data_IF_883592907245
#
_entry.id   IF_883592907245
#
_cell.length_a   1.000
_cell.length_b   1.000
_cell.length_c   1.000
_cell.angle_alpha   90.00
_cell.angle_beta   90.00
_cell.angle_gamma   90.00
#
_symmetry.space_group_name_H-M   'P 1'
#
loop_
_entity.id
_entity.type
_entity.pdbx_description
1 polymer ?
#
# COMPACT_ATOMS: atom_id res chain seq x y z
N UNK A 1 -7.50 8.14 9.28
CA UNK A 1 -8.68 7.30 9.68
C UNK A 1 -9.25 7.64 10.92
N UNK A 2 -10.01 7.20 11.23
CA UNK A 2 -11.13 7.23 12.57
C UNK A 2 -11.87 6.11 12.90
N UNK A 3 -11.65 5.86 14.26
CA UNK A 3 -11.98 4.66 14.53
C UNK A 3 -13.72 4.44 14.70
N UNK A 4 -13.84 4.84 14.04
CA UNK A 4 -15.74 4.59 14.08
C UNK A 4 -16.89 3.28 13.81
N UNK A 5 -15.59 2.21 13.52
CA UNK A 5 -16.53 1.09 13.44
C UNK A 5 -16.63 -0.24 15.02
N UNK A 6 -17.35 -0.67 15.30
CA UNK A 6 -17.36 -1.55 16.61
C UNK A 6 -16.00 -2.36 16.63
N UNK A 7 -15.57 -1.95 17.45
CA UNK A 7 -14.27 -3.05 18.25
C UNK A 7 -14.45 -3.94 19.12
N UNK A 8 -13.50 -5.06 19.39
CA UNK A 8 -13.81 -5.89 20.53
C UNK A 8 -12.52 -6.59 20.44
N UNK A 9 -11.54 -6.46 21.65
CA UNK A 9 -10.02 -7.23 21.61
C UNK A 9 -10.21 -8.61 21.99
N UNK A 10 -11.27 -8.97 22.23
CA UNK A 10 -11.43 -10.58 21.96
C UNK A 10 -12.19 -11.33 20.84
N UNK A 11 -11.90 -10.48 19.80
CA UNK A 11 -12.17 -10.99 18.43
C UNK A 11 -11.19 -10.91 17.61
N UNK A 12 -10.62 -11.81 16.64
CA UNK A 12 -10.06 -11.75 15.54
C UNK A 12 -10.81 -10.72 14.23
N UNK A 13 -11.15 -10.29 13.91
CA UNK A 13 -12.14 -9.40 13.06
C UNK A 13 -12.64 -8.50 13.23
N UNK A 14 -12.27 -7.30 13.67
CA UNK A 14 -13.15 -6.11 14.22
C UNK A 14 -13.15 -5.20 12.46
N UNK A 15 -14.27 -4.06 12.60
CA UNK A 15 -14.49 -3.41 11.61
C UNK A 15 -13.92 -2.32 11.90
N UNK A 16 -13.26 -2.11 12.86
CA UNK A 16 -12.35 -1.21 13.11
C UNK A 16 -10.89 -1.39 14.20
N UNK A 17 -9.87 -0.68 13.92
CA UNK A 17 -8.67 -0.79 14.63
C UNK A 17 -8.74 -0.15 15.69
N UNK A 18 -9.66 0.40 16.57
CA UNK A 18 -9.60 1.32 17.53
C UNK A 18 -8.49 2.42 17.65
N UNK A 19 -7.77 2.80 16.64
CA UNK A 19 -7.44 3.93 16.86
C UNK A 19 -7.49 4.94 15.63
N UNK A 20 -6.84 6.28 16.00
CA UNK A 20 -6.50 7.18 14.59
C UNK A 20 -5.37 6.93 14.39
N UNK A 21 -5.35 6.95 12.60
CA UNK A 21 -4.42 7.27 11.88
C UNK A 21 -4.11 8.81 10.95
N UNK A 22 -3.38 9.71 11.41
CA UNK A 22 -3.03 10.64 10.61
C UNK A 22 -2.13 10.45 9.54
N UNK A 23 -2.65 10.80 8.26
CA UNK A 23 -1.96 10.08 6.97
C UNK A 23 -1.66 11.09 6.13
N UNK A 24 -0.51 11.94 5.77
CA UNK A 24 -0.55 12.86 5.12
C UNK A 24 -0.07 12.01 3.74
N UNK A 25 -0.41 12.74 2.16
CA UNK A 25 -0.51 12.42 1.24
C UNK A 25 0.13 13.49 0.10
N UNK A 26 0.78 12.90 -0.84
CA UNK A 26 1.71 13.44 -1.85
C UNK A 26 1.75 13.04 -3.00
N UNK A 27 1.45 13.80 -3.86
CA UNK A 27 1.15 12.92 -5.21
C UNK A 27 1.72 13.68 -6.23
N UNK A 28 2.19 12.93 -7.45
CA UNK A 28 3.35 13.55 -8.42
C UNK A 28 3.00 13.12 -9.82
N UNK A 29 2.63 13.62 -10.34
CA UNK A 29 2.64 12.97 -12.68
C UNK A 29 3.95 14.02 -13.41
N UNK A 30 4.23 13.30 -13.85
CA UNK A 30 5.31 13.78 -14.67
C UNK A 30 5.01 13.80 -16.11
N UNK A 31 4.60 14.80 -17.01
CA UNK A 31 4.68 14.15 -18.43
C UNK A 31 5.82 14.64 -19.33
N UNK A 32 6.64 13.70 -19.10
CA UNK A 32 8.30 14.71 -19.60
C UNK A 32 8.05 14.45 -21.85
N UNK A 33 7.12 13.89 -21.82
CA UNK A 33 6.63 14.06 -23.56
C UNK A 33 5.49 13.84 -23.07
N UNK A 34 4.78 13.95 -24.53
CA UNK A 34 3.40 13.45 -24.93
C UNK A 34 2.86 11.73 -24.95
N UNK A 35 3.84 11.19 -24.87
CA UNK A 35 3.74 9.59 -24.63
C UNK A 35 4.34 9.07 -23.69
N UNK A 36 4.86 9.43 -22.83
CA UNK A 36 6.30 9.30 -21.37
C UNK A 36 4.60 9.98 -20.18
N UNK A 37 4.53 9.12 -19.52
CA UNK A 37 3.96 9.26 -17.91
C UNK A 37 4.48 8.81 -16.91
N UNK A 38 5.06 9.24 -15.78
CA UNK A 38 6.02 8.87 -14.62
C UNK A 38 4.62 9.64 -13.72
N UNK A 39 4.61 8.79 -12.09
CA UNK A 39 3.17 9.12 -11.76
C UNK A 39 4.25 8.21 -10.35
N UNK A 40 4.10 9.41 -9.40
CA UNK A 40 4.26 8.89 -7.71
C UNK A 40 3.15 9.43 -6.99
N UNK A 41 3.01 8.42 -6.06
CA UNK A 41 1.88 8.44 -4.61
C UNK A 41 2.96 8.01 -3.25
N UNK A 42 2.89 9.34 -2.68
CA UNK A 42 3.67 9.16 -1.51
C UNK A 42 2.46 9.20 0.06
N UNK A 43 3.14 8.11 0.92
CA UNK A 43 2.07 8.59 1.69
C UNK A 43 2.72 8.05 3.29
N UNK A 44 2.40 8.13 4.75
CA UNK A 44 2.76 8.15 5.69
C UNK A 44 2.15 8.23 6.67
N UNK A 45 1.97 6.96 7.63
CA UNK A 45 1.23 6.80 8.34
C UNK A 45 1.35 6.69 9.52
N UNK A 46 1.07 8.01 10.72
CA UNK A 46 1.08 8.46 11.81
C UNK A 46 0.04 7.58 12.51
N UNK A 47 0.38 6.45 13.46
CA UNK A 47 -0.35 5.68 14.17
C UNK A 47 -0.48 6.15 14.98
N UNK A 48 -1.73 6.03 16.15
CA UNK A 48 -1.96 6.69 17.60
C UNK A 48 -2.21 5.46 18.39
N UNK A 49 -2.27 5.00 19.58
CA UNK A 49 -1.95 3.95 20.08
C UNK A 49 -4.00 3.56 20.19
N UNK A 50 -4.10 2.25 20.45
CA UNK A 50 -5.30 1.90 20.52
C UNK A 50 -5.17 1.45 22.21
N UNK A 51 -6.07 2.05 23.11
CA UNK A 51 -5.93 2.30 24.42
C UNK A 51 -6.47 0.99 25.06
N UNK A 52 -7.39 0.35 24.18
CA UNK A 52 -8.36 -0.81 24.99
C UNK A 52 -7.32 -2.37 24.79
N UNK A 53 -6.03 -2.23 24.32
CA UNK A 53 -5.13 -3.06 24.38
C UNK A 53 -3.85 -2.32 24.56
N UNK A 54 -3.67 -1.21 24.65
CA UNK A 54 -2.40 -0.25 24.60
C UNK A 54 -0.96 -0.93 23.66
N UNK A 55 -1.63 -1.22 22.90
CA UNK A 55 -0.67 -1.39 21.58
C UNK A 55 -0.53 -0.44 20.43
N UNK A 56 0.39 0.16 20.02
CA UNK A 56 0.62 1.13 18.81
C UNK A 56 1.75 0.16 17.81
N UNK A 57 0.72 -0.18 16.49
CA UNK A 57 1.93 0.01 15.46
C UNK A 57 2.91 0.91 15.12
N UNK A 58 3.50 0.29 14.63
CA UNK A 58 4.63 1.57 13.93
C UNK A 58 4.52 2.15 12.84
N UNK A 59 5.35 3.49 12.93
CA UNK A 59 4.73 4.56 11.90
C UNK A 59 5.19 3.68 10.15
N UNK A 60 4.59 4.06 9.27
CA UNK A 60 4.84 3.47 7.86
C UNK A 60 4.62 4.53 7.02
N UNK A 61 5.77 4.52 5.82
CA UNK A 61 5.81 5.10 4.89
C UNK A 61 5.54 4.37 3.61
N UNK A 62 4.66 4.83 2.79
CA UNK A 62 4.41 3.64 1.60
C UNK A 62 4.31 4.75 0.41
N UNK A 63 4.82 4.29 -0.82
CA UNK A 63 4.73 4.68 -1.74
C UNK A 63 4.11 3.81 -3.05
N UNK A 64 3.27 4.26 -3.76
CA UNK A 64 3.09 3.92 -4.98
C UNK A 64 3.66 4.79 -6.17
N UNK A 65 4.44 3.86 -7.35
CA UNK A 65 5.53 4.86 -8.17
C UNK A 65 4.57 3.58 -9.87
N UNK A 66 4.75 4.39 -11.42
CA UNK A 66 4.49 3.83 -12.13
C UNK A 66 5.27 4.76 -13.06
N UNK A 67 5.47 4.06 -14.26
CA UNK A 67 6.00 4.28 -15.33
C UNK A 67 5.58 4.26 -16.69
N UNK A 68 4.88 4.62 -17.60
CA UNK A 68 4.19 3.96 -18.60
C UNK A 68 4.98 5.20 -20.01
N UNK A 69 4.39 4.27 -21.21
CA UNK A 69 4.53 5.28 -22.52
C UNK A 69 3.51 4.31 -23.27
N UNK A 70 2.75 5.57 -24.03
CA UNK A 70 1.65 5.23 -25.04
C UNK A 70 2.18 5.05 -26.73
N UNK A 71 2.26 3.69 -26.58
CA UNK A 71 3.14 2.57 -27.57
C UNK A 71 1.75 2.87 -29.02
N UNK A 72 0.60 3.05 -29.17
CA UNK A 72 -0.16 3.42 -30.02
C UNK A 72 -1.28 4.72 -28.91
N UNK A 73 -2.19 5.26 -30.00
CA UNK A 73 -3.12 6.24 -29.01
C UNK A 73 -4.31 5.38 -28.32
N UNK A 74 -4.18 4.46 -28.58
CA UNK A 74 -5.07 3.42 -28.08
C UNK A 74 -4.62 2.15 -26.42
N UNK A 75 -3.18 2.23 -27.21
CA UNK A 75 -2.39 1.05 -26.45
C UNK A 75 -1.09 2.01 -25.53
N UNK A 76 -1.04 1.68 -24.24
CA UNK A 76 -0.18 2.38 -23.10
C UNK A 76 0.36 1.30 -22.37
N UNK A 77 2.11 1.07 -22.31
CA UNK A 77 2.63 -0.02 -21.53
C UNK A 77 3.09 0.79 -20.61
N UNK A 78 3.59 -0.25 -19.38
CA UNK A 78 4.51 0.20 -18.09
C UNK A 78 4.71 -0.60 -17.54
N UNK A 79 5.43 0.08 -16.39
CA UNK A 79 5.82 -1.00 -15.27
C UNK A 79 5.25 0.03 -14.04
N UNK A 80 5.00 -1.00 -13.19
CA UNK A 80 3.85 -0.40 -11.52
C UNK A 80 4.46 -1.11 -10.58
N UNK A 81 4.71 -0.61 -9.54
CA UNK A 81 4.69 -1.14 -8.32
C UNK A 81 4.32 -0.16 -7.00
N UNK A 82 5.36 -0.75 -5.97
CA UNK A 82 5.00 -0.40 -4.61
C UNK A 82 6.26 -0.45 -3.29
N UNK A 83 6.51 0.48 -2.69
CA UNK A 83 7.17 0.01 -2.05
C UNK A 83 6.58 1.02 -0.29
N UNK A 84 6.60 -0.29 0.64
CA UNK A 84 6.14 -0.13 2.11
C UNK A 84 7.28 -0.28 2.79
N UNK A 85 7.23 0.42 3.98
CA UNK A 85 8.62 0.38 5.15
C UNK A 85 7.77 0.86 6.48
N UNK A 86 7.93 -0.36 7.13
CA UNK A 86 7.38 0.20 8.54
C UNK A 86 8.65 1.09 9.33
N UNK A 87 8.97 2.26 9.34
CA UNK A 87 9.99 3.39 9.83
C UNK A 87 10.21 2.77 11.59
N UNK A 88 9.27 2.32 12.60
CA UNK A 88 9.38 2.28 13.77
C UNK A 88 8.58 1.46 14.08
N UNK A 89 9.13 1.00 15.37
CA UNK A 89 8.61 -0.27 15.78
C UNK A 89 7.11 -0.23 16.36
N UNK A 90 7.06 -1.29 16.47
CA UNK A 90 5.63 -1.55 17.21
C UNK A 90 5.96 -1.44 18.89
N UNK A 91 4.97 -1.52 19.34
CA UNK A 91 5.13 -0.80 21.21
C UNK A 91 3.40 -1.59 21.53
N UNK A 92 4.16 -2.55 22.43
CA UNK A 92 3.07 -3.00 23.89
C UNK A 92 3.40 -2.14 25.36
N UNK A 93 2.11 -1.72 25.13
CA UNK A 93 2.37 -1.16 26.90
C UNK A 93 3.65 -0.15 27.21
N UNK A 94 4.13 0.86 25.83
CA UNK A 94 4.98 1.45 25.90
C UNK A 94 6.67 1.04 25.13
N UNK A 95 6.80 -0.96 25.61
CA UNK A 95 7.71 -1.17 25.01
C UNK A 95 7.57 -1.47 24.06
N UNK A 96 9.03 -1.62 23.28
CA UNK A 96 9.02 -2.44 22.03
C UNK A 96 8.66 -4.03 22.24
N UNK A 97 7.60 -4.36 21.18
CA UNK A 97 7.81 -5.75 20.98
C UNK A 97 8.57 -6.89 20.36
N UNK A 98 8.60 -8.04 20.79
CA UNK A 98 9.70 -8.42 20.80
C UNK A 98 8.83 -10.10 20.26
N UNK A 99 9.51 -10.29 19.22
CA UNK A 99 9.26 -12.22 18.98
C UNK A 99 10.09 -13.05 19.08
N UNK A 100 10.16 -14.17 19.83
CA UNK A 100 10.78 -14.85 20.76
C UNK A 100 10.40 -16.18 19.76
N UNK A 101 11.09 -16.85 18.85
CA UNK A 101 11.52 -18.24 18.37
C UNK A 101 12.26 -19.19 18.89
N UNK A 102 11.83 -20.53 19.51
CA UNK A 102 12.28 -21.37 20.16
C UNK A 102 13.94 -20.41 21.90
N UNK A 103 12.64 -19.93 21.72
CA UNK A 103 13.24 -19.32 22.99
C UNK A 103 14.22 -17.74 22.82
N UNK A 104 14.57 -17.79 21.38
CA UNK A 104 15.69 -16.73 21.66
C UNK A 104 14.98 -15.78 20.63
N UNK A 105 15.05 -14.37 20.62
CA UNK A 105 14.74 -13.18 20.21
C UNK A 105 14.98 -13.45 18.57
N UNK A 106 14.05 -12.93 17.69
CA UNK A 106 14.19 -13.43 16.19
C UNK A 106 14.19 -12.25 15.68
N UNK A 107 13.30 -11.18 16.22
CA UNK A 107 12.33 -9.62 15.18
C UNK A 107 12.56 -8.97 16.87
N UNK A 108 13.28 -7.93 16.78
CA UNK A 108 12.75 -6.70 17.74
C UNK A 108 12.07 -5.57 17.10
N UNK A 109 10.52 -5.44 17.55
CA UNK A 109 10.20 -4.06 16.85
C UNK A 109 8.67 -4.36 15.46
N UNK A 110 9.19 -5.67 14.95
CA UNK A 110 8.16 -6.77 14.20
C UNK A 110 7.95 -5.33 12.89
N UNK A 111 8.96 -4.63 12.48
CA UNK A 111 9.14 -3.98 11.42
C UNK A 111 9.11 -4.67 9.74
N UNK A 112 7.75 -4.41 9.42
CA UNK A 112 6.90 -4.49 7.91
C UNK A 112 8.06 -3.52 6.70
N UNK A 113 8.11 -4.88 5.77
CA UNK A 113 8.77 -4.35 4.62
C UNK A 113 8.42 -5.10 3.37
N UNK A 114 8.30 -4.41 2.34
CA UNK A 114 8.10 -4.95 0.95
C UNK A 114 8.27 -4.01 -0.33
N UNK A 115 8.59 -4.37 -1.11
CA UNK A 115 9.17 -3.81 -2.35
C UNK A 115 8.04 -4.67 -3.22
N UNK A 116 7.49 -4.22 -4.45
CA UNK A 116 6.84 -4.69 -5.48
C UNK A 116 6.61 -4.10 -6.98
N UNK A 117 7.30 -4.78 -8.14
CA UNK A 117 6.99 -4.22 -9.12
C UNK A 117 6.42 -5.43 -10.34
N UNK A 118 5.91 -4.75 -10.64
CA UNK A 118 5.28 -5.55 -12.40
C UNK A 118 4.81 -4.75 -13.91
N UNK A 119 4.57 -5.33 -14.65
CA UNK A 119 3.91 -4.67 -15.93
C UNK A 119 2.81 -3.98 -15.65
N UNK A 120 2.42 -3.13 -16.65
CA UNK A 120 0.75 -2.59 -16.61
C UNK A 120 0.94 -2.46 -18.06
N UNK A 121 -0.64 -2.73 -18.63
CA UNK A 121 -1.49 -2.39 -19.97
C UNK A 121 -2.66 -1.62 -19.56
N UNK A 122 -2.46 -0.59 -20.08
CA UNK A 122 -4.04 0.29 -20.16
C UNK A 122 -4.57 0.29 -21.93
N UNK A 123 -5.48 -0.23 -21.84
CA UNK A 123 -6.29 -0.13 -23.58
C UNK A 123 -7.28 0.53 -23.32
N UNK A 124 -7.66 2.05 -24.45
CA UNK A 124 -8.67 2.50 -24.27
C UNK A 124 -9.51 1.65 -26.02
N UNK A 125 -10.80 1.49 -25.34
CA UNK A 125 -11.22 1.26 -26.63
C UNK A 125 -12.69 2.11 -26.85
N UNK A 126 -12.95 2.18 -27.17
CA UNK A 126 -14.27 3.11 -27.31
C UNK A 126 -13.96 4.60 -27.31
N UNK A 127 -14.68 5.64 -27.80
CA UNK A 127 -14.20 6.97 -27.51
C UNK A 127 -14.13 7.44 -25.91
N UNK A 128 -14.28 6.84 -24.95
CA UNK A 128 -14.08 6.79 -23.10
C UNK A 128 -14.34 5.62 -22.67
N UNK A 129 -14.13 4.29 -23.12
CA UNK A 129 -13.64 3.16 -22.59
C UNK A 129 -12.87 2.91 -22.44
N UNK A 130 -11.57 1.79 -21.15
CA UNK A 130 -11.02 1.73 -20.88
C UNK A 130 -10.91 0.71 -19.74
N UNK A 131 -9.53 0.15 -20.74
CA UNK A 131 -9.61 -1.46 -19.04
C UNK A 131 -7.57 -1.25 -19.23
N UNK A 132 -7.47 -1.41 -17.84
CA UNK A 132 -6.33 -1.82 -17.27
C UNK A 132 -6.05 -2.89 -16.51
N UNK A 133 -5.12 -3.49 -16.84
CA UNK A 133 -4.52 -4.32 -15.78
C UNK A 133 -3.42 -4.23 -15.20
N UNK A 134 -2.84 -4.42 -14.15
CA UNK A 134 -1.30 -4.24 -13.35
C UNK A 134 -1.58 -5.89 -12.64
N UNK A 135 -0.39 -6.09 -13.16
CA UNK A 135 0.35 -7.25 -11.92
C UNK A 135 1.79 -6.56 -11.05
N UNK A 136 2.15 -6.69 -9.86
CA UNK A 136 3.14 -6.99 -9.49
C UNK A 136 3.45 -7.74 -8.24
N UNK A 137 4.65 -8.11 -8.43
CA UNK A 137 5.10 -8.98 -7.85
C UNK A 137 5.99 -8.33 -6.39
N UNK A 138 5.73 -9.36 -5.43
CA UNK A 138 6.08 -8.61 -4.13
C UNK A 138 7.64 -9.46 -4.07
N UNK A 139 8.90 -8.71 -3.29
CA UNK A 139 9.99 -9.19 -2.95
C UNK A 139 10.76 -8.41 -1.96
N UNK A 140 11.60 -8.85 -1.18
CA UNK A 140 12.08 -8.44 -0.23
C UNK A 140 11.18 -7.89 0.80
N UNK A 141 10.82 -8.74 1.17
CA UNK A 141 9.76 -9.06 2.29
C UNK A 141 10.48 -9.42 3.84
N UNK A 142 9.75 -8.36 5.00
CA UNK A 142 10.23 -8.28 6.17
C UNK A 142 8.88 -8.65 6.80
N UNK A 143 8.55 -9.44 7.92
CA UNK A 143 7.46 -9.41 8.32
C UNK A 143 6.04 -9.22 8.13
N UNK A 144 5.97 -9.46 6.95
CA UNK A 144 5.00 -9.66 6.89
C UNK A 144 4.86 -11.09 5.48
N UNK A 145 3.33 -11.53 5.03
CA UNK A 145 3.37 -12.70 3.93
C UNK A 145 3.57 -12.14 2.41
N UNK A 146 4.57 -12.95 2.28
CA UNK A 146 4.78 -12.51 0.13
C UNK A 146 3.96 -12.78 -0.63
N UNK A 147 3.68 -12.42 -1.72
CA UNK A 147 2.12 -12.41 -2.76
C UNK A 147 2.59 -11.91 -4.05
N UNK A 148 1.78 -11.95 -4.97
CA UNK A 148 1.47 -11.59 -5.69
C UNK A 148 0.07 -10.22 -5.84
N UNK A 149 -0.04 -9.21 -6.65
CA UNK A 149 -0.99 -8.35 -6.37
C UNK A 149 -1.19 -8.54 -8.37
N UNK A 150 -2.68 -8.79 -8.38
CA UNK A 150 -3.01 -8.63 -9.35
C UNK A 150 -4.44 -7.58 -9.34
N UNK A 151 -4.25 -6.42 -10.39
CA UNK A 151 -5.28 -5.46 -10.48
C UNK A 151 -6.06 -5.18 -12.07
N UNK A 152 -7.21 -5.51 -11.81
CA UNK A 152 -7.83 -5.15 -13.23
C UNK A 152 -9.22 -3.67 -13.12
N UNK A 153 -9.04 -3.11 -13.80
CA UNK A 153 -10.08 -1.85 -13.93
C UNK A 153 -10.57 -1.86 -15.21
N UNK A 154 -11.94 -1.77 -15.06
CA UNK A 154 -12.46 -1.27 -16.45
C UNK A 154 -13.57 -0.29 -16.17
N UNK A 155 -13.31 1.16 -16.93
CA UNK A 155 -14.24 2.00 -17.13
C UNK A 155 -14.71 2.00 -17.98
N UNK A 156 -16.31 2.54 -18.28
CA UNK A 156 -17.23 2.81 -18.59
C UNK A 156 -17.83 4.39 -18.42
N UNK A 157 -17.96 5.35 -19.52
CA UNK A 157 -18.35 6.32 -18.54
C UNK A 157 -19.75 6.23 -19.66
N UNK A 158 -21.15 6.80 -18.84
CA UNK A 158 -22.72 6.87 -19.55
C UNK A 158 -22.67 7.90 -19.17
N UNK A 159 -23.40 8.47 -20.32
CA UNK A 159 -24.83 9.71 -20.42
C UNK A 159 -25.67 9.32 -19.64
N UNK A 160 -26.16 10.30 -18.39
CA UNK A 160 -27.69 9.97 -18.10
C UNK A 160 -28.47 11.00 -18.57
#
# INVERSE_FOLDING_TARGET
TVPTGKYDAERLANTSNNFYTYKPLFSFTWLPTERTELSLKATYSFNMENHDTDYRSGQIFHFDYSASYRVTDNLRLGLNGYYLKQTTDDKQNGETVRVFGFGEEVDDGVRGQVFAIGPAVHLTFLKYASAEIRWAKEFDVENRPEGDMLWAKLTIPFEL
#
